data_IF_699310224613
#
_entry.id   IF_699310224613
#
_cell.length_a   1.000
_cell.length_b   1.000
_cell.length_c   1.000
_cell.angle_alpha   90.00
_cell.angle_beta   90.00
_cell.angle_gamma   90.00
#
_symmetry.space_group_name_H-M   'P 1'
#
loop_
_entity.id
_entity.type
_entity.pdbx_description
1 polymer ?
#
# COMPACT_ATOMS: atom_id res chain seq x y z
N UNK A 1 0.74 -34.36 -15.20
CA UNK A 1 0.74 -32.74 -15.68
C UNK A 1 -0.22 -32.18 -14.86
N UNK A 2 0.48 -31.32 -13.67
CA UNK A 2 -0.69 -30.54 -12.54
C UNK A 2 -0.56 -29.09 -13.72
N UNK A 3 -1.50 -28.72 -13.70
CA UNK A 3 -2.05 -27.20 -14.13
C UNK A 3 -2.57 -26.67 -13.02
N UNK A 4 -1.64 -25.98 -11.93
CA UNK A 4 -1.50 -24.98 -11.21
C UNK A 4 -2.18 -23.47 -11.54
N UNK A 5 -4.06 -23.94 -11.63
CA UNK A 5 -4.41 -22.60 -12.59
C UNK A 5 -4.62 -21.28 -10.86
N UNK A 6 -3.29 -20.48 -10.81
CA UNK A 6 -3.61 -19.51 -10.60
C UNK A 6 -4.22 -18.19 -11.04
N UNK A 7 -5.44 -18.99 -11.00
CA UNK A 7 -6.34 -17.44 -11.85
C UNK A 7 -6.04 -16.48 -10.79
N UNK A 8 -4.84 -15.30 -10.97
CA UNK A 8 -5.23 -14.20 -9.88
C UNK A 8 -6.49 -13.27 -10.66
N UNK A 9 -7.22 -13.22 -9.95
CA UNK A 9 -8.23 -12.02 -10.68
C UNK A 9 -7.74 -11.01 -10.53
N UNK A 10 -7.58 -10.52 -11.35
CA UNK A 10 -6.82 -9.21 -11.79
C UNK A 10 -8.20 -7.70 -11.71
N UNK A 11 -8.70 -8.00 -10.73
CA UNK A 11 -9.49 -6.55 -10.03
C UNK A 11 -8.80 -5.29 -10.44
N UNK A 12 -9.06 -4.80 -11.41
CA UNK A 12 -8.10 -3.53 -12.04
C UNK A 12 -7.75 -3.13 -10.98
N UNK A 13 -5.62 -3.10 -10.97
CA UNK A 13 -5.31 -2.63 -9.72
C UNK A 13 -5.29 -1.03 -9.47
N UNK A 14 -6.42 -0.96 -8.72
CA UNK A 14 -7.29 0.36 -8.37
C UNK A 14 -6.28 1.47 -7.82
N UNK A 15 -6.23 2.43 -9.06
CA UNK A 15 -5.36 3.40 -8.98
C UNK A 15 -5.10 3.93 -7.80
N UNK A 16 -4.94 4.15 -6.38
CA UNK A 16 -4.82 4.97 -4.94
C UNK A 16 -4.61 5.89 -5.32
N UNK A 17 -3.04 6.29 -6.12
CA UNK A 17 -3.11 8.04 -6.18
C UNK A 17 -2.86 8.10 -7.53
N UNK A 18 -4.01 9.28 -8.46
CA UNK A 18 -4.58 9.37 -9.73
C UNK A 18 -3.57 10.23 -9.71
N UNK A 19 -2.60 11.06 -9.36
CA UNK A 19 -1.99 11.87 -9.71
C UNK A 19 -0.35 11.33 -10.58
N UNK A 20 -0.14 10.44 -9.96
CA UNK A 20 1.21 9.72 -10.31
C UNK A 20 1.15 8.20 -10.12
N UNK A 21 -0.55 7.62 -10.92
CA UNK A 21 -0.36 6.37 -11.45
C UNK A 21 -0.22 5.71 -10.78
N UNK A 22 -0.15 5.70 -9.12
CA UNK A 22 0.07 4.49 -8.14
C UNK A 22 -0.86 3.97 -7.43
N UNK A 23 -1.18 2.14 -7.99
CA UNK A 23 -2.10 1.77 -7.49
C UNK A 23 -1.64 1.02 -6.19
N UNK A 24 -3.31 0.07 -5.68
CA UNK A 24 -3.17 -0.28 -4.01
C UNK A 24 -1.83 -1.29 -4.19
N UNK A 25 -1.80 -2.23 -4.92
CA UNK A 25 -0.90 -3.24 -5.08
C UNK A 25 0.69 -2.84 -4.81
N UNK A 26 0.82 -1.83 -5.63
CA UNK A 26 2.45 -1.11 -5.02
C UNK A 26 2.34 -0.52 -3.71
N UNK A 27 1.34 0.06 -3.40
CA UNK A 27 1.23 0.66 -1.94
C UNK A 27 1.20 -0.57 -0.98
N UNK A 28 0.68 -1.47 -0.92
CA UNK A 28 0.38 -2.90 -0.12
C UNK A 28 1.54 -3.15 0.16
N UNK A 29 2.60 -3.72 -1.27
CA UNK A 29 3.48 -4.00 -1.21
C UNK A 29 4.51 -3.27 -0.36
N UNK A 30 4.54 -2.03 -1.02
CA UNK A 30 5.98 -1.48 -0.42
C UNK A 30 5.56 -1.45 1.36
N UNK A 31 4.28 -0.85 1.59
CA UNK A 31 4.04 -0.95 2.84
C UNK A 31 4.65 -2.34 3.69
N UNK A 32 4.27 -3.02 3.48
CA UNK A 32 4.96 -4.61 3.85
C UNK A 32 6.19 -5.13 3.87
N UNK A 33 6.66 -4.68 2.55
CA UNK A 33 8.53 -4.96 2.70
C UNK A 33 9.17 -4.13 3.03
N UNK A 34 8.87 -2.50 3.25
CA UNK A 34 9.62 -1.59 3.83
C UNK A 34 8.92 -1.14 5.05
N UNK A 35 8.19 -2.23 5.59
CA UNK A 35 7.85 -1.39 7.23
C UNK A 35 7.26 -0.20 7.44
N UNK A 36 6.36 0.08 6.43
CA UNK A 36 5.99 1.54 6.64
C UNK A 36 4.99 1.80 7.73
N UNK A 37 5.14 2.74 8.39
CA UNK A 37 4.17 2.84 9.45
C UNK A 37 3.39 4.54 9.34
N UNK A 38 3.74 5.47 8.50
CA UNK A 38 3.52 6.11 8.44
C UNK A 38 3.21 7.34 6.86
N UNK A 39 2.52 7.88 6.71
CA UNK A 39 2.17 8.49 5.26
C UNK A 39 3.60 9.38 4.62
N UNK A 40 5.14 9.62 5.88
CA UNK A 40 5.77 10.68 5.33
C UNK A 40 6.79 9.19 5.28
N UNK A 41 6.62 7.92 5.28
CA UNK A 41 7.83 7.23 5.01
C UNK A 41 7.17 6.86 3.70
N UNK A 42 5.62 6.46 3.36
CA UNK A 42 5.27 6.25 2.46
C UNK A 42 5.63 6.70 0.92
N UNK A 43 5.52 8.23 1.22
CA UNK A 43 5.87 9.35 0.72
C UNK A 43 7.39 9.11 0.10
N UNK A 44 8.56 9.20 0.92
CA UNK A 44 9.92 9.01 0.68
C UNK A 44 9.98 7.59 -0.61
N UNK A 45 9.63 6.53 -0.13
CA UNK A 45 9.66 5.39 -0.90
C UNK A 45 8.51 4.99 -2.40
N UNK A 46 7.40 5.79 -2.33
CA UNK A 46 6.82 6.01 -3.46
C UNK A 46 6.23 7.40 -3.86
N UNK A 47 6.60 8.10 -3.62
CA UNK A 47 6.07 9.23 -4.21
C UNK A 47 4.63 9.52 -3.25
N UNK A 48 3.73 8.57 -3.62
CA UNK A 48 2.50 8.16 -3.41
C UNK A 48 1.81 9.34 -2.28
N UNK A 49 0.76 10.55 -2.59
CA UNK A 49 0.46 11.41 -1.56
C UNK A 49 1.04 13.01 -2.03
N UNK A 50 2.33 12.88 -2.72
CA UNK A 50 3.02 14.45 -2.93
C UNK A 50 1.68 15.12 -4.42
N UNK A 51 1.18 14.55 -4.64
CA UNK A 51 0.45 15.27 -5.44
C UNK A 51 -0.71 16.23 -4.77
N UNK A 52 -2.40 16.03 -5.35
CA UNK A 52 -3.16 16.85 -4.89
C UNK A 52 -3.67 16.53 -3.42
N UNK A 53 -3.19 15.20 -3.02
CA UNK A 53 -3.47 14.26 -1.91
C UNK A 53 -4.99 13.99 -1.65
N UNK A 54 -5.57 13.80 -2.25
CA UNK A 54 -6.83 13.18 -2.47
C UNK A 54 -6.98 11.73 -1.88
N UNK A 55 -5.76 11.33 -2.36
CA UNK A 55 -5.85 9.81 -1.95
C UNK A 55 -5.19 9.78 -0.47
N UNK A 56 -4.83 10.57 0.38
CA UNK A 56 -4.22 10.72 1.40
C UNK A 56 -5.21 9.72 2.72
N UNK A 57 -6.19 9.52 2.55
CA UNK A 57 -7.57 8.89 3.15
C UNK A 57 -7.34 7.41 3.07
N UNK A 58 -7.07 7.10 2.13
CA UNK A 58 -6.87 5.65 1.38
C UNK A 58 -5.49 4.98 1.58
N UNK A 59 -4.54 5.71 1.40
CA UNK A 59 -3.16 5.68 1.62
C UNK A 59 -3.39 5.48 3.24
N UNK A 60 -3.41 6.16 4.14
CA UNK A 60 -3.47 5.94 5.52
C UNK A 60 -4.14 4.61 6.14
N UNK A 61 -5.26 4.47 5.39
CA UNK A 61 -6.49 3.08 5.63
C UNK A 61 -5.14 2.23 5.27
N UNK A 62 -4.12 1.65 3.96
CA UNK A 62 -3.68 0.52 3.64
C UNK A 62 -2.26 0.58 4.35
N UNK A 63 -1.85 1.65 5.00
CA UNK A 63 -0.68 1.86 5.77
C UNK A 63 -1.60 1.17 7.09
N UNK A 64 -2.42 1.69 8.17
CA UNK A 64 -2.97 0.95 8.99
C UNK A 64 -3.09 0.03 9.11
N UNK A 65 -3.94 -1.10 7.73
CA UNK A 65 -3.85 -2.26 7.46
C UNK A 65 -2.91 -3.24 7.28
N UNK A 66 -1.54 -2.87 6.73
CA UNK A 66 -0.55 -3.59 6.38
C UNK A 66 1.10 -3.08 6.84
N UNK A 67 0.76 -1.82 7.40
CA UNK A 67 2.16 -1.40 8.26
C UNK A 67 2.71 -2.48 9.07
N UNK A 68 3.92 -1.99 10.03
CA UNK A 68 4.30 -3.08 10.96
C UNK A 68 3.20 -2.16 12.16
N UNK A 69 2.57 -3.75 12.56
CA UNK A 69 2.16 -3.96 13.89
C UNK A 69 3.31 -3.06 14.74
N UNK A 70 3.32 -2.35 15.68
CA UNK A 70 3.49 -1.88 17.02
C UNK A 70 3.18 -3.10 17.53
N UNK A 71 3.92 -4.47 17.84
CA UNK A 71 3.63 -5.45 19.17
C UNK A 71 3.50 -4.48 20.22
N UNK A 72 2.22 -4.24 20.66
CA UNK A 72 2.33 -3.95 21.70
C UNK A 72 2.72 -4.56 22.88
N UNK A 73 3.80 -4.20 23.45
CA UNK A 73 4.47 -4.70 24.66
C UNK A 73 3.17 -4.30 25.90
N UNK A 74 2.95 -5.69 25.42
CA UNK A 74 1.93 -6.04 27.22
C UNK A 74 2.87 -6.29 28.36
N UNK A 75 3.25 -5.17 29.24
CA UNK A 75 3.45 -5.05 30.50
C UNK A 75 2.56 -4.25 31.06
#
# INVERSE_FOLDING_TARGET
>A
MNQNNCTLILGEDLVVCKCLGITEVEVVEITRIKKIGCLAELRMESEAGSGCTACHKKLNQIIRENGSLSENSTL
#
